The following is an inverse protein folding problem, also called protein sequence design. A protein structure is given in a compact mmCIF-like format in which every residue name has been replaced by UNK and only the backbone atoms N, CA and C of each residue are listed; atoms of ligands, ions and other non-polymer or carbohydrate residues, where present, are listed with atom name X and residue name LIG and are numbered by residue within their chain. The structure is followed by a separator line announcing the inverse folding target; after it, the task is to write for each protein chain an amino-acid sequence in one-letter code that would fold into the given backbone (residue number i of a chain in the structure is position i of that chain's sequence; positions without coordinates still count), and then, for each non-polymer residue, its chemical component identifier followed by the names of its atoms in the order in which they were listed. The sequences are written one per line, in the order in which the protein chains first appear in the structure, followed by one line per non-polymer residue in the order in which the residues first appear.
data_IF_477431093137
#
_entry.id   IF_477431093137
#
_cell.length_a   1.000
_cell.length_b   1.000
_cell.length_c   1.000
_cell.angle_alpha   90.00
_cell.angle_beta   90.00
_cell.angle_gamma   90.00
#
_symmetry.space_group_name_H-M   'P 1'
#
loop_
_entity.id
_entity.type
_entity.pdbx_description
1 polymer ?
#
# COMPACT_ATOMS: atom_id res chain seq x y z
N UNK A 1 -0.95 -10.32 5.55
CA UNK A 1 -1.30 -9.29 5.22
C UNK A 1 -1.35 -8.58 3.79
N UNK A 2 -2.25 -8.03 3.29
CA UNK A 2 -2.92 -7.77 2.03
C UNK A 2 -1.73 -6.91 1.44
N UNK A 3 -1.73 -7.10 0.16
CA UNK A 3 -0.37 -6.18 -0.56
C UNK A 3 -1.57 -5.40 -1.67
N UNK A 4 -0.63 -3.85 -2.31
CA UNK A 4 -1.20 -4.03 -3.39
C UNK A 4 -0.08 -2.65 -3.63
N UNK A 5 0.53 -3.08 -5.17
CA UNK A 5 1.63 -2.92 -5.73
C UNK A 5 1.56 -2.53 -7.18
N UNK A 6 2.66 -1.77 -7.80
CA UNK A 6 2.30 -1.66 -9.49
C UNK A 6 3.71 -2.32 -9.93
N UNK A 7 3.68 -3.25 -10.78
CA UNK A 7 4.46 -4.48 -11.58
C UNK A 7 4.33 -5.35 -11.05
N UNK A 8 4.06 -6.49 -11.55
CA UNK A 8 4.41 -7.82 -10.70
C UNK A 8 5.77 -8.48 -10.31
N UNK A 9 6.59 -7.79 -10.81
CA UNK A 9 7.96 -8.04 -10.11
C UNK A 9 8.29 -7.89 -8.84
N UNK A 10 7.61 -6.49 -8.91
CA UNK A 10 7.85 -5.77 -7.21
C UNK A 10 6.55 -6.23 -6.44
N UNK A 11 5.01 -6.74 -7.14
CA UNK A 11 4.49 -7.38 -6.24
C UNK A 11 5.08 -8.63 -5.47
N UNK A 12 5.22 -9.92 -6.44
CA UNK A 12 6.23 -10.77 -6.06
C UNK A 12 7.37 -10.67 -4.41
N UNK A 13 8.04 -9.52 -4.99
CA UNK A 13 8.77 -9.15 -4.37
C UNK A 13 8.98 -8.25 -2.67
N UNK A 14 7.77 -7.75 -2.84
CA UNK A 14 6.86 -7.45 -1.22
C UNK A 14 6.42 -8.25 -0.97
N UNK A 15 5.49 -9.50 -1.75
CA UNK A 15 5.37 -10.75 -0.91
C UNK A 15 6.84 -11.43 -0.28
N UNK A 16 7.32 -11.61 -0.83
CA UNK A 16 9.11 -11.98 -0.83
C UNK A 16 9.31 -11.25 0.84
N UNK A 17 9.47 -9.83 0.84
CA UNK A 17 9.82 -9.30 1.65
C UNK A 17 8.95 -9.22 2.92
N UNK A 18 7.89 -9.08 2.71
CA UNK A 18 6.72 -9.71 4.07
C UNK A 18 7.16 -10.85 4.63
N UNK A 19 7.36 -12.12 3.48
CA UNK A 19 7.53 -13.44 4.87
C UNK A 19 8.77 -13.34 4.87
N UNK A 20 9.77 -12.67 4.35
CA UNK A 20 11.19 -12.63 5.13
C UNK A 20 12.06 -11.82 6.56
N UNK A 21 10.58 -10.75 6.57
CA UNK A 21 10.26 -10.03 7.94
C UNK A 21 9.36 -10.89 8.69
N UNK A 22 8.76 -12.19 9.00
CA UNK A 22 7.93 -13.27 9.73
C UNK A 22 6.82 -12.39 9.54
N UNK A 23 6.33 -12.21 8.61
CA UNK A 23 4.53 -11.95 8.46
C UNK A 23 4.01 -12.93 7.00
N UNK A 24 3.29 -12.85 6.84
CA UNK A 24 2.36 -13.69 6.16
C UNK A 24 1.69 -12.70 4.89
N UNK A 25 2.12 -12.80 3.59
CA UNK A 25 1.09 -11.89 2.33
C UNK A 25 0.32 -13.26 2.46
N UNK A 26 -1.19 -12.04 2.55
CA UNK A 26 -2.24 -12.31 2.31
C UNK A 26 -2.98 -12.60 0.09
N UNK A 27 -2.24 -11.62 -0.50
CA UNK A 27 -2.59 -12.10 -1.99
C UNK A 27 -1.25 -10.93 -2.35
N UNK A 28 -1.62 -11.51 -3.59
CA UNK A 28 -0.86 -11.13 -5.06
C UNK A 28 -2.07 -10.26 -5.74
N UNK A 29 -1.39 -8.54 -5.75
CA UNK A 29 -2.00 -7.59 -6.72
C UNK A 29 -1.46 -6.33 -7.02
N UNK A 30 -1.37 -6.72 -8.41
CA UNK A 30 -0.74 -5.58 -9.68
C UNK A 30 -2.19 -4.33 -10.03
N UNK A 31 -1.98 -3.22 -9.78
CA UNK A 31 -2.62 -2.37 -10.24
C UNK A 31 -2.21 -2.06 -11.81
N UNK A 32 -1.01 -2.28 -11.81
CA UNK A 32 -0.73 -1.54 -12.94
C UNK A 32 0.30 -0.45 -13.06
N UNK A 33 1.16 0.07 -14.17
CA UNK A 33 1.52 0.97 -13.69
C UNK A 33 0.94 2.60 -14.24
N UNK A 34 -0.23 2.59 -14.47
CA UNK A 34 -1.17 3.70 -15.03
C UNK A 34 -2.66 3.77 -14.53
N UNK A 35 -2.51 3.16 -13.11
CA UNK A 35 -4.05 3.01 -11.92
C UNK A 35 -4.85 4.09 -11.97
N UNK A 36 -5.62 4.18 -12.11
CA UNK A 36 -6.63 5.45 -11.57
C UNK A 36 -7.22 4.90 -10.37
N UNK A 37 -7.77 6.18 -9.78
CA UNK A 37 -8.12 6.52 -8.61
C UNK A 37 -8.96 5.22 -8.25
N UNK A 38 -10.18 4.45 -9.40
CA UNK A 38 -10.94 3.81 -8.99
C UNK A 38 -10.49 2.32 -8.93
N UNK A 39 -9.56 1.98 -10.08
CA UNK A 39 -8.71 1.12 -9.76
C UNK A 39 -8.09 0.92 -7.89
N UNK A 40 -7.25 1.93 -7.64
CA UNK A 40 -7.35 1.73 -6.00
C UNK A 40 -8.22 1.78 -5.42
N UNK A 41 -9.56 2.20 -6.04
CA UNK A 41 -10.65 2.18 -4.68
C UNK A 41 -11.28 0.68 -4.60
N UNK A 42 -11.07 0.19 -6.28
CA UNK A 42 -11.45 -1.35 -6.25
C UNK A 42 -10.44 -2.21 -5.83
N UNK A 43 -9.34 -2.12 -5.90
CA UNK A 43 -8.18 -2.98 -5.28
C UNK A 43 -8.20 -2.95 -3.86
N UNK A 44 -8.71 -1.48 -3.00
CA UNK A 44 -8.60 -1.72 -1.75
C UNK A 44 -10.15 -2.84 -1.47
N UNK A 45 -11.20 -2.61 -2.18
CA UNK A 45 -12.40 -3.52 -1.93
C UNK A 45 -12.07 -4.84 -1.71
N UNK A 46 -11.20 -5.50 -2.92
CA UNK A 46 -10.60 -6.64 -3.29
C UNK A 46 -9.92 -7.18 -1.84
N UNK A 47 -8.82 -6.63 -1.33
CA UNK A 47 -8.00 -6.86 -0.22
C UNK A 47 -9.30 -7.22 1.00
N UNK A 48 -10.07 -5.90 1.51
CA UNK A 48 -10.91 -6.26 2.31
C UNK A 48 -11.66 -6.91 2.21
N UNK A 49 -12.11 -8.03 0.98
CA UNK A 49 -13.39 -9.36 1.29
C UNK A 49 -12.82 -10.14 1.78
N UNK A 50 -10.81 -10.43 1.93
CA UNK A 50 -10.75 -11.36 2.71
C UNK A 50 -10.48 -10.99 4.16
N UNK A 51 -11.33 -12.13 5.49
CA UNK A 51 -11.05 -11.96 6.69
C UNK A 51 -9.89 -11.90 7.57
N UNK A 52 -8.87 -12.70 6.97
CA UNK A 52 -8.11 -13.20 7.15
C UNK A 52 -6.95 -11.75 6.88
N UNK A 53 -7.24 -10.94 6.08
CA UNK A 53 -6.14 -9.60 5.99
C UNK A 53 -6.26 -9.04 7.41
N UNK A 54 -5.12 -8.68 8.37
CA UNK A 54 -5.27 -8.28 9.42
C UNK A 54 -3.97 -6.94 9.20
N UNK A 55 -3.63 -6.45 7.94
CA UNK A 55 -3.01 -5.54 7.78
C UNK A 55 -2.37 -4.99 6.26
N UNK A 56 -2.41 -4.13 5.62
CA UNK A 56 -2.05 -3.53 4.53
C UNK A 56 -0.92 -2.70 3.91
N UNK A 57 -0.12 -3.47 2.94
CA UNK A 57 1.24 -2.51 2.90
C UNK A 57 0.69 -2.36 1.67
N UNK A 58 1.06 -1.14 1.24
CA UNK A 58 0.23 -0.44 -0.30
C UNK A 58 2.30 -0.03 -1.00
N UNK A 59 2.47 -0.55 -2.07
CA UNK A 59 4.39 -0.30 -1.76
C UNK A 59 3.91 -0.37 -3.66
N UNK A 60 4.54 1.36 -3.86
CA UNK A 60 4.28 2.11 -5.58
C UNK A 60 5.70 2.23 -5.24
N UNK A 61 5.91 2.20 -6.99
CA UNK A 61 7.02 2.74 -7.25
C UNK A 61 6.64 3.79 -8.62
N UNK A 62 6.46 4.64 -8.48
CA UNK A 62 6.30 5.71 -9.26
C UNK A 62 7.03 6.13 -11.04
N UNK A 63 7.51 5.28 -11.86
CA UNK A 63 8.15 5.30 -12.99
C UNK A 63 7.31 6.69 -13.78
N UNK A 64 6.86 6.23 -14.53
CA UNK A 64 5.57 6.90 -15.50
C UNK A 64 3.97 7.58 -14.47
N UNK A 65 3.81 6.43 -13.63
CA UNK A 65 3.08 7.16 -12.62
C UNK A 65 3.30 8.42 -11.71
N UNK A 66 2.24 8.93 -11.66
CA UNK A 66 2.55 10.24 -10.40
C UNK A 66 2.38 9.87 -8.97
N UNK A 67 3.31 9.55 -8.50
CA UNK A 67 2.73 9.29 -6.91
C UNK A 67 1.92 10.22 -6.01
N UNK A 68 1.44 11.56 -6.38
CA UNK A 68 0.23 11.84 -5.91
C UNK A 68 -0.89 11.61 -6.02
N UNK A 69 -1.08 11.26 -7.18
CA UNK A 69 -2.12 10.56 -8.17
C UNK A 69 -2.68 9.57 -6.92
N UNK A 70 -2.00 8.58 -6.99
CA UNK A 70 -1.76 7.38 -6.29
C UNK A 70 -2.04 7.79 -4.63
N UNK A 71 -1.12 8.57 -3.93
CA UNK A 71 -1.65 8.74 -2.75
C UNK A 71 -3.01 9.90 -2.33
N UNK A 72 -3.42 10.14 -3.48
CA UNK A 72 -5.28 10.88 -3.19
C UNK A 72 -5.84 9.55 -3.58
N UNK A 73 -5.99 8.70 -4.65
CA UNK A 73 -6.76 7.58 -4.68
C UNK A 73 -6.24 6.68 -3.00
N UNK A 74 -5.32 6.41 -2.49
CA UNK A 74 -5.62 5.67 -1.55
C UNK A 74 -6.44 6.63 -0.27
N UNK A 75 -5.92 8.04 -0.35
CA UNK A 75 -6.53 8.76 1.09
C UNK A 75 -8.20 8.43 1.20
N UNK A 76 -8.40 8.69 -0.66
CA UNK A 76 -9.58 8.30 -0.89
C UNK A 76 -10.79 7.09 -0.92
N UNK A 77 -10.27 6.22 -1.27
CA UNK A 77 -10.18 4.82 -1.08
C UNK A 77 -10.64 4.11 0.93
N UNK A 78 -9.41 5.02 1.85
CA UNK A 78 -9.49 4.70 3.02
C UNK A 78 -10.43 5.27 3.71
N UNK A 79 -10.64 6.42 2.90
CA UNK A 79 -11.75 7.37 3.67
C UNK A 79 -13.71 6.61 3.60
N UNK A 80 -13.62 5.88 2.15
CA UNK A 80 -14.87 5.29 0.87
C UNK A 80 -15.05 3.81 2.25
N UNK A 81 -13.84 3.41 2.53
CA UNK A 81 -13.96 2.08 2.84
C UNK A 81 -14.13 1.80 4.70
N UNK A 82 -13.88 2.84 5.12
CA UNK A 82 -13.65 2.98 6.44
C UNK A 82 -13.02 2.34 7.19
N UNK A 83 -11.22 2.15 6.57
CA UNK A 83 -10.45 0.90 6.93
C UNK A 83 -10.16 1.28 8.75
N UNK A 84 -10.26 -0.05 8.87
CA UNK A 84 -9.52 -0.12 10.57
C UNK A 84 -8.29 -0.70 10.81
N UNK A 85 -7.72 -1.37 9.78
CA UNK A 85 -6.94 -2.32 9.90
C UNK A 85 -5.66 -1.41 9.42
N UNK A 86 -4.05 -1.76 10.05
CA UNK A 86 -3.25 -0.98 9.90
C UNK A 86 -2.82 -1.00 8.29
N UNK A 87 -2.56 0.51 8.07
CA UNK A 87 -2.26 0.62 6.65
C UNK A 87 -0.67 1.24 6.48
N UNK A 88 -0.05 0.76 5.69
CA UNK A 88 1.07 1.19 5.69
C UNK A 88 1.74 1.55 3.92
N UNK A 89 2.08 2.29 3.53
CA UNK A 89 2.25 3.28 2.29
C UNK A 89 3.68 3.77 1.98
N UNK A 90 4.31 3.12 1.23
CA UNK A 90 5.51 3.17 0.53
C UNK A 90 5.51 3.73 -0.99
N UNK A 91 5.84 4.88 -1.13
CA UNK A 91 5.93 5.29 -1.81
C UNK A 91 7.31 5.58 -2.58
N UNK A 92 7.36 5.80 -3.93
CA UNK A 92 8.80 6.24 -4.57
C UNK A 92 8.98 6.44 -6.10
N UNK A 93 9.59 7.80 -6.25
CA UNK A 93 10.02 8.03 -8.15
C UNK A 93 9.11 8.65 -7.87
N UNK A 94 8.39 9.49 -9.26
CA UNK A 94 7.84 10.28 -9.82
C UNK A 94 6.87 11.02 -8.63
N UNK A 95 7.24 12.69 -8.34
CA UNK A 95 6.28 13.10 -7.54
C UNK A 95 6.20 12.19 -5.77
N UNK A 96 6.92 11.86 -5.54
CA UNK A 96 7.03 11.37 -4.35
C UNK A 96 6.70 12.05 -3.24
N UNK A 97 7.83 13.63 -2.86
CA UNK A 97 6.82 14.46 -2.24
C UNK A 97 5.81 14.87 -2.17
N UNK A 98 5.17 15.22 -2.96
CA UNK A 98 3.75 15.30 -2.92
C UNK A 98 2.76 14.55 -2.62
N UNK A 99 2.73 13.15 -2.92
CA UNK A 99 2.20 11.69 -2.89
C UNK A 99 2.72 12.19 -0.96
N UNK A 100 3.71 11.97 -0.71
CA UNK A 100 4.04 11.90 1.07
C UNK A 100 3.32 13.24 1.75
N UNK A 101 3.25 13.85 1.32
CA UNK A 101 2.70 15.42 1.36
C UNK A 101 1.19 15.36 1.75
N UNK A 102 0.39 14.76 0.39
CA UNK A 102 -1.07 14.28 0.52
C UNK A 102 -1.15 13.34 1.27
N UNK A 103 -0.50 12.07 1.85
CA UNK A 103 -0.61 11.29 2.60
C UNK A 103 -0.21 11.62 4.39
N UNK A 104 0.24 12.85 4.50
CA UNK A 104 0.69 13.39 5.79
C UNK A 104 -0.64 14.31 6.14
N UNK A 105 -0.96 15.21 5.04
CA UNK A 105 -2.23 15.95 5.44
C UNK A 105 -3.36 15.20 5.21
N UNK A 106 -3.69 14.06 4.89
CA UNK A 106 -4.87 13.25 4.86
C UNK A 106 -5.58 13.62 6.32
N UNK A 107 -5.11 13.45 7.35
CA UNK A 107 -4.94 13.00 8.79
C UNK A 107 -5.70 11.72 9.08
N UNK A 108 -5.62 10.51 8.20
CA UNK A 108 -5.43 9.20 8.17
C UNK A 108 -4.14 8.81 8.78
N UNK A 109 -5.07 7.42 9.86
CA UNK A 109 -3.94 6.60 10.62
C UNK A 109 -3.06 5.68 9.90
N UNK A 110 -2.37 6.36 9.13
CA UNK A 110 -1.53 5.72 8.52
C UNK A 110 -0.23 5.13 8.49
N UNK A 111 0.66 4.69 8.36
CA UNK A 111 2.50 4.77 8.26
C UNK A 111 2.84 4.86 7.19
N UNK A 112 4.16 5.53 6.43
CA UNK A 112 4.44 5.82 5.62
C UNK A 112 6.46 5.04 6.16
N UNK A 113 6.69 3.86 5.11
CA UNK A 113 7.85 3.45 4.57
C UNK A 113 8.14 4.29 4.01
N UNK A 114 10.11 4.49 4.38
CA UNK A 114 10.94 4.45 3.60
C UNK A 114 11.63 3.83 2.67
N UNK A 115 11.82 2.82 2.59
CA UNK A 115 12.59 1.43 2.12
C UNK A 115 11.41 -0.04 1.80
N UNK A 116 11.65 -0.53 1.14
CA UNK A 116 10.62 -1.85 0.58
C UNK A 116 11.10 -2.68 2.03
N UNK A 117 12.06 -2.64 3.03
CA UNK A 117 12.56 -3.71 4.44
C UNK A 117 11.96 -2.68 5.53
N UNK A 118 11.94 -1.22 5.56
CA UNK A 118 11.13 -0.29 6.20
C UNK A 118 9.96 -0.66 6.37
N UNK A 119 8.96 -0.72 5.19
CA UNK A 119 7.42 -0.89 4.75
C UNK A 119 7.29 -1.88 5.40
N UNK A 120 7.78 -3.27 4.94
CA UNK A 120 7.85 -4.70 5.77
C UNK A 120 8.12 -4.95 6.88
N UNK A 121 8.71 -4.51 7.88
CA UNK A 121 8.83 -4.23 9.05
C UNK A 121 7.99 -3.68 10.00
N UNK A 122 7.89 -2.28 9.58
CA UNK A 122 6.25 -1.49 9.80
C UNK A 122 5.07 -2.42 9.95
N UNK A 123 4.81 -3.10 8.56
CA UNK A 123 3.04 -3.59 8.68
C UNK A 123 3.35 -5.19 9.32
N UNK A 124 4.14 -6.04 9.50
CA UNK A 124 4.13 -7.13 10.22
C UNK A 124 4.37 -6.84 11.82
N UNK A 125 5.10 -5.69 12.17
CA UNK A 125 4.94 -5.53 13.49
C UNK A 125 3.78 -4.56 13.99
N UNK A 126 3.06 -3.72 12.94
CA UNK A 126 1.84 -2.98 13.16
C UNK A 126 -0.03 -4.68 13.13
N UNK A 127 0.91 -5.88 12.61
CA UNK A 127 -0.12 -7.12 12.71
C UNK A 127 0.30 -8.16 13.69
N UNK A 128 1.17 -8.19 13.85
CA UNK A 128 1.80 -9.11 15.13
C UNK A 128 1.62 -8.25 16.78
N UNK A 129 0.90 -7.46 17.02
CA UNK A 129 0.39 -7.01 17.71
C UNK A 129 -0.68 -7.07 18.72
#
# INVERSE_FOLDING_TARGET
IGCMVNGAGLAMATMDIIQHYGGMPANFLDVGGGASREQVSAAFKIILQDPHVKGILVNIFGGIMDCNVIATGIVEAVKETHLNLPLVVRLEGNNVQAGKKTLADSGLKLVTGDSMADAARKVVGAVGS
#
